data_IF_590320744612
#
_entry.id   IF_590320744612
#
_cell.length_a   1.000
_cell.length_b   1.000
_cell.length_c   1.000
_cell.angle_alpha   90.00
_cell.angle_beta   90.00
_cell.angle_gamma   90.00
#
_symmetry.space_group_name_H-M   'P 1'
#
loop_
_entity.id
_entity.type
_entity.pdbx_description
1 polymer ?
#
# COMPACT_ATOMS: atom_id res chain seq x y z
N UNK A 1 11.36 39.71 -22.87
CA UNK A 1 9.55 38.96 -22.65
C UNK A 1 9.58 37.89 -22.68
N UNK A 2 9.91 37.13 -22.90
CA UNK A 2 10.00 35.36 -22.31
C UNK A 2 10.81 35.20 -21.55
N UNK A 3 12.15 35.15 -21.80
CA UNK A 3 13.36 35.06 -20.75
C UNK A 3 12.96 35.45 -19.44
N UNK A 4 11.94 37.37 -19.49
CA UNK A 4 11.57 37.65 -18.01
C UNK A 4 10.84 37.08 -17.58
N UNK A 5 9.74 36.34 -18.19
CA UNK A 5 8.39 35.73 -17.60
C UNK A 5 8.84 34.58 -17.10
N UNK A 6 10.31 33.81 -17.86
CA UNK A 6 10.94 32.34 -17.25
C UNK A 6 11.39 33.18 -15.72
N UNK A 7 12.27 34.31 -16.23
CA UNK A 7 13.02 34.42 -14.34
C UNK A 7 12.11 34.53 -13.45
N UNK A 8 10.75 35.23 -13.55
CA UNK A 8 10.02 36.03 -12.72
C UNK A 8 9.25 34.33 -12.33
N UNK A 9 8.83 33.44 -12.94
CA UNK A 9 8.66 32.02 -12.64
C UNK A 9 9.74 31.43 -11.92
N UNK A 10 10.53 31.43 -11.75
CA UNK A 10 11.98 30.75 -11.34
C UNK A 10 11.94 31.43 -9.70
N UNK A 11 11.80 32.81 -9.71
CA UNK A 11 11.95 33.40 -8.81
C UNK A 11 10.50 32.74 -7.81
N UNK A 12 9.61 32.84 -8.30
CA UNK A 12 8.34 32.37 -7.55
C UNK A 12 8.36 31.05 -7.24
N UNK A 13 9.26 29.81 -8.12
CA UNK A 13 9.23 28.55 -7.26
C UNK A 13 10.46 28.94 -6.61
N UNK A 14 11.14 29.21 -6.15
CA UNK A 14 12.68 29.43 -5.57
C UNK A 14 11.93 30.04 -3.65
N UNK A 15 10.65 30.44 -4.20
CA UNK A 15 9.95 31.25 -3.07
C UNK A 15 8.88 30.28 -2.20
N UNK A 16 8.55 29.53 -3.39
CA UNK A 16 7.46 28.73 -2.54
C UNK A 16 8.37 26.92 -2.10
N UNK A 17 9.64 26.74 -2.98
CA UNK A 17 10.21 25.81 -2.40
C UNK A 17 10.72 26.29 -0.88
N UNK A 18 11.21 27.53 -0.19
CA UNK A 18 11.39 28.14 0.76
C UNK A 18 10.97 27.84 2.00
N UNK A 19 9.25 28.30 1.41
CA UNK A 19 8.26 28.05 2.38
C UNK A 19 8.01 26.61 2.86
N UNK A 20 8.16 25.81 1.91
CA UNK A 20 7.90 24.23 2.21
C UNK A 20 8.68 23.74 3.03
N UNK A 21 9.89 23.98 2.56
CA UNK A 21 11.22 23.85 3.60
C UNK A 21 10.91 24.40 5.20
N UNK A 22 10.33 25.40 5.22
CA UNK A 22 10.40 25.99 6.56
C UNK A 22 9.16 25.40 7.48
N UNK A 23 8.21 25.20 5.99
CA UNK A 23 6.91 23.94 6.93
C UNK A 23 7.37 23.10 7.52
N UNK A 24 7.87 21.94 6.54
CA UNK A 24 8.32 20.62 6.61
C UNK A 24 9.03 20.60 7.89
N UNK A 25 10.06 21.44 7.98
CA UNK A 25 10.89 21.61 9.34
C UNK A 25 10.73 21.69 10.57
N UNK A 26 9.26 22.65 10.51
CA UNK A 26 8.80 23.07 11.66
C UNK A 26 7.76 21.78 12.25
N UNK A 27 7.31 21.08 11.29
CA UNK A 27 6.42 20.27 11.41
C UNK A 27 6.75 19.28 12.73
N UNK A 28 6.05 18.99 13.69
CA UNK A 28 6.45 17.54 14.66
C UNK A 28 5.66 16.59 14.13
N UNK A 29 6.15 15.97 12.99
CA UNK A 29 5.69 14.79 12.39
C UNK A 29 6.25 13.65 12.87
N UNK A 30 7.08 13.72 13.76
CA UNK A 30 8.24 12.69 14.28
C UNK A 30 9.50 11.95 13.30
N UNK A 31 9.54 12.63 12.25
CA UNK A 31 10.43 12.49 11.18
C UNK A 31 11.94 13.32 11.35
N UNK A 32 12.88 12.60 11.39
CA UNK A 32 14.01 13.29 11.56
C UNK A 32 14.40 14.32 10.41
N UNK A 33 15.57 14.87 10.89
CA UNK A 33 16.05 16.33 10.09
C UNK A 33 16.12 15.06 8.60
N UNK A 34 16.89 14.02 8.49
CA UNK A 34 17.54 13.37 7.50
C UNK A 34 16.45 12.99 6.63
N UNK A 35 15.47 12.12 7.14
CA UNK A 35 13.93 11.97 6.87
C UNK A 35 13.19 12.98 6.14
N UNK A 36 13.17 14.42 6.56
CA UNK A 36 12.51 15.49 6.03
C UNK A 36 13.56 15.70 4.69
N UNK A 37 14.80 16.28 4.92
CA UNK A 37 15.85 16.60 3.95
C UNK A 37 15.60 15.31 2.31
N UNK A 38 15.27 13.95 2.93
CA UNK A 38 15.01 13.71 1.59
C UNK A 38 13.77 14.00 0.85
N UNK A 39 12.96 14.60 1.09
CA UNK A 39 11.60 15.16 -0.03
C UNK A 39 12.28 16.26 -0.66
N UNK A 40 12.91 16.99 0.25
CA UNK A 40 13.49 18.37 -0.60
C UNK A 40 14.40 18.48 -1.62
N UNK A 41 15.35 17.81 -1.68
CA UNK A 41 16.34 17.20 -2.13
C UNK A 41 16.18 16.85 -3.73
N UNK A 42 15.34 16.11 -4.26
CA UNK A 42 14.87 16.34 -5.94
C UNK A 42 14.35 17.65 -6.15
N UNK A 43 13.49 18.14 -5.48
CA UNK A 43 13.71 19.91 -5.32
C UNK A 43 14.21 20.50 -5.65
N UNK A 44 14.98 20.66 -4.64
CA UNK A 44 16.34 21.01 -4.47
C UNK A 44 17.46 20.96 -6.05
N UNK A 45 17.33 19.84 -6.10
CA UNK A 45 18.34 19.51 -7.40
C UNK A 45 17.69 19.93 -8.81
N UNK A 46 16.75 19.74 -8.96
CA UNK A 46 15.66 20.52 -9.97
C UNK A 46 15.49 21.97 -10.01
N UNK A 47 15.73 22.65 -9.01
CA UNK A 47 15.62 24.21 -8.85
C UNK A 47 17.39 24.55 -9.65
N UNK A 48 18.28 23.77 -8.42
CA UNK A 48 19.71 24.39 -9.21
C UNK A 48 20.37 23.66 -10.49
N UNK A 49 19.75 22.63 -11.26
CA UNK A 49 20.17 22.76 -13.03
C UNK A 49 18.96 23.85 -13.67
N UNK A 50 17.59 24.40 -13.12
CA UNK A 50 17.07 24.98 -13.70
C UNK A 50 17.77 26.53 -13.93
N UNK A 51 18.74 26.69 -12.47
CA UNK A 51 19.78 27.94 -12.14
C UNK A 51 20.65 27.99 -13.10
N UNK A 52 20.94 26.96 -13.27
CA UNK A 52 22.48 26.21 -14.31
C UNK A 52 22.17 26.33 -15.48
N UNK A 53 20.94 26.36 -16.12
CA UNK A 53 20.49 26.45 -17.20
C UNK A 53 20.06 28.08 -17.98
N UNK A 54 19.53 28.57 -16.71
CA UNK A 54 19.57 30.34 -16.58
C UNK A 54 20.86 31.05 -17.17
N UNK A 55 21.67 30.35 -16.35
CA UNK A 55 22.88 31.38 -16.49
C UNK A 55 23.69 30.52 -18.26
N UNK A 56 23.49 29.43 -18.33
CA UNK A 56 23.68 29.42 -19.89
C UNK A 56 23.59 29.80 -20.34
N UNK A 57 21.87 30.55 -20.47
CA UNK A 57 21.45 31.13 -21.54
C UNK A 57 21.83 32.63 -21.79
N UNK A 58 22.49 33.52 -20.91
CA UNK A 58 23.58 34.68 -20.70
C UNK A 58 24.57 34.76 -21.53
N UNK A 59 24.98 33.01 -22.18
CA UNK A 59 26.11 33.04 -22.42
C UNK A 59 25.99 32.47 -23.84
N UNK A 60 25.05 32.00 -24.06
CA UNK A 60 24.53 32.01 -25.50
C UNK A 60 23.95 32.69 -26.82
N UNK A 61 24.46 32.55 -28.32
CA UNK A 61 24.00 33.49 -28.67
C UNK A 61 22.65 33.87 -29.37
N UNK A 62 22.12 34.76 -29.72
CA UNK A 62 20.64 35.47 -30.35
C UNK A 62 19.45 34.08 -30.94
N UNK A 63 20.37 32.97 -31.48
CA UNK A 63 19.78 32.11 -32.43
C UNK A 63 19.38 31.09 -31.60
N UNK A 64 19.40 31.02 -30.30
CA UNK A 64 19.36 29.74 -29.28
C UNK A 64 17.83 29.60 -28.95
N UNK A 65 16.99 30.18 -29.37
CA UNK A 65 15.58 29.66 -29.25
C UNK A 65 14.61 28.55 -28.97
N UNK A 66 15.03 27.68 -29.91
CA UNK A 66 15.59 26.09 -29.43
C UNK A 66 15.61 25.72 -27.95
N UNK A 67 16.94 26.10 -27.86
CA UNK A 67 17.73 25.98 -26.48
C UNK A 67 17.16 26.71 -25.49
N UNK A 68 16.54 27.78 -25.48
CA UNK A 68 15.59 28.30 -24.44
C UNK A 68 14.80 27.71 -23.92
N UNK A 69 13.79 26.75 -25.23
CA UNK A 69 12.60 26.38 -24.54
C UNK A 69 12.80 24.96 -24.57
N UNK A 70 13.84 24.22 -24.42
CA UNK A 70 14.22 22.94 -24.77
C UNK A 70 14.62 22.86 -23.26
N UNK A 71 15.87 23.49 -22.86
CA UNK A 71 16.74 23.46 -21.71
C UNK A 71 15.90 24.07 -20.60
N UNK A 72 15.48 25.57 -20.76
CA UNK A 72 15.34 26.19 -19.51
C UNK A 72 13.85 26.39 -19.30
N UNK A 73 12.90 26.21 -19.95
CA UNK A 73 11.59 26.13 -20.02
C UNK A 73 11.05 25.07 -19.38
N UNK A 74 12.11 23.85 -19.60
CA UNK A 74 11.47 22.44 -19.43
C UNK A 74 11.82 22.01 -18.39
N UNK A 75 13.02 22.87 -18.27
CA UNK A 75 13.49 22.63 -16.30
C UNK A 75 12.62 23.56 -15.51
N UNK A 76 11.86 24.50 -15.39
CA UNK A 76 11.09 25.20 -15.21
C UNK A 76 9.92 24.39 -14.91
N UNK A 77 9.34 23.67 -16.12
CA UNK A 77 7.97 22.86 -15.86
C UNK A 77 8.37 21.46 -15.08
N UNK A 78 9.46 20.85 -15.26
CA UNK A 78 10.02 20.05 -13.85
C UNK A 78 10.36 20.34 -13.11
N UNK A 79 10.58 21.42 -12.36
CA UNK A 79 10.75 22.41 -11.23
C UNK A 79 9.42 22.31 -10.62
N UNK A 80 8.23 23.10 -11.34
CA UNK A 80 6.90 23.01 -10.59
C UNK A 80 6.09 21.97 -10.16
N UNK A 81 6.31 20.99 -11.30
CA UNK A 81 5.48 19.26 -11.08
C UNK A 81 6.02 18.83 -9.76
N UNK A 82 7.65 18.66 -9.34
CA UNK A 82 8.16 18.73 -7.96
C UNK A 82 7.41 19.20 -6.63
N UNK A 83 7.34 20.34 -7.49
CA UNK A 83 6.81 21.83 -6.39
C UNK A 83 5.66 21.06 -5.98
N UNK A 84 4.70 20.76 -7.09
CA UNK A 84 2.80 20.39 -6.42
C UNK A 84 3.29 19.23 -6.05
N UNK A 85 4.44 18.28 -6.43
CA UNK A 85 4.10 16.74 -5.57
C UNK A 85 5.04 16.92 -4.24
N UNK A 86 5.40 17.73 -3.62
CA UNK A 86 6.20 18.16 -2.39
C UNK A 86 5.22 18.87 -1.95
N UNK A 87 4.25 19.74 -2.27
CA UNK A 87 3.60 20.32 -1.18
C UNK A 87 1.77 19.36 -1.35
N UNK A 88 1.65 18.31 -2.32
CA UNK A 88 0.97 17.34 -1.78
C UNK A 88 1.58 16.58 -0.36
N UNK A 89 2.72 16.09 -0.70
CA UNK A 89 3.53 15.45 0.54
C UNK A 89 3.50 15.89 1.94
N UNK A 90 3.67 17.34 2.02
CA UNK A 90 3.89 18.15 2.73
C UNK A 90 2.27 18.61 3.51
N UNK A 91 1.40 18.21 2.70
CA UNK A 91 0.09 17.77 3.70
C UNK A 91 -0.62 17.15 3.79
N UNK A 92 -0.13 15.98 3.60
CA UNK A 92 -0.19 14.50 4.56
C UNK A 92 0.40 15.00 5.51
N UNK A 93 2.01 15.05 5.33
CA UNK A 93 2.65 15.26 6.75
C UNK A 93 2.03 15.94 7.74
N UNK A 94 1.34 17.12 7.31
CA UNK A 94 1.26 18.11 8.28
C UNK A 94 -0.31 17.61 8.81
N UNK A 95 -1.03 16.52 8.12
CA UNK A 95 -2.36 15.81 8.63
C UNK A 95 -1.98 15.30 9.58
N UNK A 96 -0.79 14.12 9.47
CA UNK A 96 -0.51 13.22 10.54
C UNK A 96 -0.02 14.40 11.65
N UNK A 97 0.89 15.16 12.02
CA UNK A 97 1.47 15.63 12.57
C UNK A 97 0.32 16.25 13.48
N UNK A 98 -0.68 17.06 13.61
CA UNK A 98 -1.86 17.88 13.79
C UNK A 98 -2.55 16.75 14.34
N UNK A 99 -2.98 15.87 13.38
CA UNK A 99 -3.92 14.61 14.16
C UNK A 99 -3.11 13.94 15.62
N UNK A 100 -1.93 13.65 15.04
CA UNK A 100 -0.83 13.08 16.19
C UNK A 100 -1.31 14.24 17.78
N UNK A 101 -1.06 15.41 17.55
CA UNK A 101 -1.29 16.42 18.24
C UNK A 101 -2.95 16.11 19.38
N UNK A 102 -3.69 15.68 18.67
CA UNK A 102 -4.98 15.93 19.01
C UNK A 102 -5.35 14.29 19.50
N UNK A 103 -4.91 13.77 18.77
CA UNK A 103 -5.66 11.78 19.33
C UNK A 103 -4.76 11.42 19.08
N UNK A 104 -3.95 10.99 20.49
CA UNK A 104 -2.86 10.34 20.54
C UNK A 104 -2.76 8.63 19.95
N UNK A 105 -4.14 8.55 20.95
CA UNK A 105 -4.27 6.93 20.93
C UNK A 105 -4.49 5.57 19.34
N UNK A 106 -5.16 6.64 19.19
CA UNK A 106 -5.70 5.92 17.60
C UNK A 106 -3.99 5.89 16.67
N UNK A 107 -3.20 7.26 16.60
CA UNK A 107 -2.13 6.99 16.09
C UNK A 107 -1.56 6.37 16.71
N UNK A 108 -0.80 6.04 17.91
CA UNK A 108 -0.01 5.53 18.48
C UNK A 108 -0.46 3.66 18.16
N UNK A 109 -1.77 3.44 18.52
CA UNK A 109 -2.35 2.23 18.47
C UNK A 109 -2.06 1.81 16.80
N UNK A 110 -2.22 2.25 15.33
CA UNK A 110 -1.76 2.22 14.07
C UNK A 110 -0.28 1.91 14.09
N UNK A 111 0.31 2.83 14.83
CA UNK A 111 2.01 2.73 14.79
C UNK A 111 2.50 1.56 15.26
N UNK A 112 2.06 1.02 16.94
CA UNK A 112 2.21 -0.16 17.38
C UNK A 112 2.24 -1.28 16.16
N UNK A 113 0.93 -1.34 15.26
CA UNK A 113 0.52 -2.60 14.76
C UNK A 113 1.35 -2.79 13.63
N UNK A 114 1.84 -1.50 12.92
CA UNK A 114 2.63 -1.48 12.09
C UNK A 114 4.01 -2.01 12.06
N UNK A 115 4.86 -1.31 13.48
CA UNK A 115 6.10 -1.71 13.95
C UNK A 115 5.99 -3.26 14.01
N UNK A 116 4.97 -3.55 14.40
CA UNK A 116 4.89 -5.30 14.68
C UNK A 116 4.81 -6.25 13.12
N UNK A 117 3.56 -5.48 12.33
CA UNK A 117 3.58 -6.32 11.47
C UNK A 117 4.87 -6.37 9.89
N UNK A 118 5.29 -5.24 10.12
CA UNK A 118 6.73 -4.83 9.31
C UNK A 118 7.92 -5.77 9.49
N UNK A 119 8.35 -6.31 10.88
CA UNK A 119 9.07 -7.33 10.92
C UNK A 119 8.81 -8.79 10.22
N UNK A 120 7.86 -9.38 10.38
CA UNK A 120 7.23 -10.60 9.58
C UNK A 120 6.91 -10.39 8.31
N UNK A 121 6.84 -9.45 7.62
CA UNK A 121 6.71 -8.56 6.27
C UNK A 121 8.22 -8.12 5.61
N UNK A 122 9.41 -8.63 6.16
CA UNK A 122 10.90 -7.70 6.03
C UNK A 122 10.66 -6.95 5.50
N UNK A 123 9.77 -5.32 6.12
CA UNK A 123 10.16 -4.32 5.45
C UNK A 123 10.53 -3.61 6.55
N UNK A 124 11.57 -2.46 6.08
CA UNK A 124 12.17 -1.58 6.99
C UNK A 124 11.58 -0.01 6.13
N UNK A 125 10.47 0.13 6.32
CA UNK A 125 9.34 1.56 6.40
C UNK A 125 8.98 2.54 7.71
N UNK A 126 8.90 3.63 6.89
CA UNK A 126 8.67 4.51 8.03
C UNK A 126 6.89 4.77 7.38
N UNK A 127 6.34 4.84 8.86
CA UNK A 127 5.11 4.63 8.53
C UNK A 127 4.64 5.63 9.16
N UNK A 128 3.46 6.89 8.70
CA UNK A 128 3.53 8.04 9.16
C UNK A 128 1.30 7.55 8.94
N UNK A 129 0.76 7.25 10.00
CA UNK A 129 -0.84 6.95 10.53
C UNK A 129 -1.65 8.20 9.92
N UNK A 130 -2.92 8.07 9.02
CA UNK A 130 -3.63 9.58 8.57
C UNK A 130 -4.59 8.60 8.93
N UNK A 131 -5.63 9.44 9.93
CA UNK A 131 -7.31 9.18 9.94
C UNK A 131 -8.01 9.88 8.89
N UNK A 132 -8.56 9.03 8.23
CA UNK A 132 -9.33 9.30 6.71
C UNK A 132 -10.82 8.63 6.58
N UNK A 133 -10.86 8.58 5.57
CA UNK A 133 -12.24 7.55 5.45
C UNK A 133 -12.51 5.69 4.86
N UNK A 134 -11.15 5.49 4.66
CA UNK A 134 -10.95 4.50 4.24
C UNK A 134 -9.69 3.99 4.48
N UNK A 135 -9.25 2.02 4.68
CA UNK A 135 -8.09 1.96 4.31
C UNK A 135 -6.89 2.24 2.69
N UNK A 136 -5.92 2.50 2.85
CA UNK A 136 -4.96 2.37 1.75
C UNK A 136 -3.57 3.34 2.43
N UNK A 137 -2.26 2.69 1.80
CA UNK A 137 -1.05 2.85 1.40
C UNK A 137 -0.48 4.04 0.47
N UNK A 138 0.67 4.92 0.88
CA UNK A 138 1.16 5.06 -0.52
C UNK A 138 2.51 5.31 0.13
N UNK A 139 3.97 5.70 -0.98
CA UNK A 139 4.65 6.41 -1.13
C UNK A 139 4.50 7.50 -0.89
N UNK A 140 5.30 8.47 -0.41
CA UNK A 140 5.70 9.69 0.46
C UNK A 140 6.82 10.13 -0.51
N UNK A 141 7.72 9.38 -0.67
CA UNK A 141 8.99 9.32 -1.89
C UNK A 141 8.31 8.92 -2.84
N UNK A 142 9.43 9.31 -4.20
CA UNK A 142 9.70 8.38 -5.42
C UNK A 142 9.72 7.08 -5.11
N UNK A 143 9.58 6.50 -6.04
CA UNK A 143 9.38 4.99 -6.15
C UNK A 143 11.09 4.25 -5.64
N UNK A 144 10.04 3.20 -4.94
CA UNK A 144 11.50 2.61 -3.59
C UNK A 144 11.86 3.19 -2.59
N UNK A 145 11.13 4.24 -2.31
CA UNK A 145 11.03 5.09 -0.89
C UNK A 145 10.75 4.54 0.87
N UNK A 146 11.41 4.66 1.14
CA UNK A 146 11.00 3.68 2.80
C UNK A 146 9.58 5.00 3.62
N UNK A 147 9.27 6.19 3.36
CA UNK A 147 8.57 6.80 3.90
C UNK A 147 7.15 6.33 3.23
N UNK A 148 6.00 6.37 3.85
CA UNK A 148 4.54 6.12 3.41
C UNK A 148 3.99 7.10 4.67
N UNK A 149 2.45 7.26 3.66
CA UNK A 149 1.29 7.77 4.34
C UNK A 149 0.40 6.37 4.82
N UNK A 150 -0.03 6.00 5.77
CA UNK A 150 -0.99 4.93 5.96
C UNK A 150 -2.43 5.61 6.34
N UNK A 151 -3.36 5.02 5.16
CA UNK A 151 -4.42 5.96 5.87
C UNK A 151 -5.53 4.60 6.86
N UNK A 152 -5.97 5.33 7.75
CA UNK A 152 -7.00 4.41 8.65
C UNK A 152 -8.22 5.06 8.56
N UNK A 153 -9.29 4.50 8.59
CA UNK A 153 -10.63 5.15 8.64
C UNK A 153 -10.83 5.68 10.30
N UNK A 154 -12.32 6.73 10.07
CA UNK A 154 -12.21 7.02 11.38
C UNK A 154 -13.78 6.64 11.21
N UNK A 155 -14.00 5.52 11.40
CA UNK A 155 -15.16 4.53 11.83
C UNK A 155 -15.10 4.37 13.28
N UNK A 156 -16.74 3.92 13.53
CA UNK A 156 -16.43 3.73 14.92
C UNK A 156 -16.29 2.42 15.55
N UNK A 157 -15.58 1.68 15.34
CA UNK A 157 -15.47 0.43 15.59
C UNK A 157 -13.33 0.04 14.73
N UNK A 158 -12.68 0.88 14.16
CA UNK A 158 -11.46 1.06 13.88
C UNK A 158 -10.49 -0.31 14.02
N UNK A 159 -10.33 -0.49 15.65
CA UNK A 159 -9.80 -1.44 16.52
C UNK A 159 -10.28 -3.19 15.28
N UNK A 160 -11.29 -3.22 15.12
CA UNK A 160 -11.83 -4.23 14.63
C UNK A 160 -11.20 -5.07 13.15
N UNK A 161 -11.33 -3.83 12.46
CA UNK A 161 -10.78 -3.94 10.93
C UNK A 161 -8.78 -3.96 10.88
N UNK A 162 -8.51 -3.40 12.04
CA UNK A 162 -7.09 -2.87 11.86
C UNK A 162 -6.11 -4.53 11.57
N UNK A 163 -6.46 -5.57 11.43
CA UNK A 163 -6.08 -6.37 10.89
C UNK A 163 -5.54 -6.43 9.12
N UNK A 164 -6.44 -5.52 8.50
CA UNK A 164 -6.37 -5.24 7.02
C UNK A 164 -5.16 -4.17 7.01
N UNK A 165 -4.44 -4.05 8.44
CA UNK A 165 -3.17 -3.14 7.92
C UNK A 165 -2.03 -3.92 6.93
N UNK A 166 -2.46 -5.20 7.31
CA UNK A 166 -1.25 -6.17 6.93
C UNK A 166 -1.36 -6.29 5.03
N UNK A 167 -2.85 -6.15 5.23
CA UNK A 167 -2.96 -5.96 3.51
C UNK A 167 -2.28 -4.64 2.71
N UNK A 168 -2.69 -3.81 3.85
CA UNK A 168 -1.76 -1.70 3.33
C UNK A 168 -0.65 -2.57 3.14
N UNK A 169 0.24 -2.83 4.21
CA UNK A 169 1.77 -2.78 4.34
C UNK A 169 2.52 -4.12 3.41
N UNK A 170 1.44 -5.01 3.05
CA UNK A 170 1.65 -5.47 1.48
C UNK A 170 1.82 -5.13 0.44
N UNK A 171 1.14 -3.66 -0.08
CA UNK A 171 1.59 -2.89 -0.84
C UNK A 171 3.13 -2.04 -0.82
N UNK A 172 3.49 -1.98 0.39
CA UNK A 172 4.84 -1.53 0.75
C UNK A 172 5.90 -2.69 0.51
N UNK A 173 5.83 -3.88 0.75
CA UNK A 173 6.41 -4.78 0.45
C UNK A 173 6.50 -5.00 -1.22
N UNK A 174 4.84 -5.44 -1.52
CA UNK A 174 5.35 -5.23 -3.55
C UNK A 174 6.01 -4.10 -3.98
N UNK A 175 6.28 -3.01 -3.28
CA UNK A 175 7.05 -1.39 -3.98
C UNK A 175 8.64 -2.12 -4.10
N UNK A 176 9.26 -2.87 -3.00
CA UNK A 176 10.73 -3.51 -3.04
C UNK A 176 10.70 -4.91 -3.63
N UNK A 177 9.62 -5.89 -3.76
CA UNK A 177 9.53 -6.95 -4.54
C UNK A 177 9.27 -7.42 -5.91
N UNK A 178 8.28 -6.82 -6.02
CA UNK A 178 7.69 -6.44 -7.14
C UNK A 178 7.08 -7.68 -7.68
N UNK A 179 6.80 -7.88 -8.93
CA UNK A 179 6.12 -9.46 -9.92
C UNK A 179 7.87 -10.24 -9.91
N UNK A 180 7.85 -11.43 -9.82
CA UNK A 180 8.89 -12.39 -10.23
C UNK A 180 8.60 -12.56 -12.12
N UNK A 181 9.85 -12.81 -11.81
CA UNK A 181 10.14 -13.78 -12.99
C UNK A 181 8.80 -14.76 -13.37
N UNK A 182 8.62 -15.68 -12.46
CA UNK A 182 7.60 -17.19 -13.05
C UNK A 182 6.64 -15.99 -13.44
N UNK A 183 5.98 -14.94 -12.59
CA UNK A 183 5.12 -14.87 -12.99
C UNK A 183 4.85 -13.84 -14.38
N UNK A 184 5.70 -13.15 -14.61
CA UNK A 184 6.24 -12.93 -15.95
C UNK A 184 6.15 -13.93 -17.16
N UNK A 185 6.97 -14.64 -16.92
CA UNK A 185 6.73 -15.64 -17.51
C UNK A 185 5.63 -16.63 -18.44
N UNK A 186 4.66 -16.60 -16.87
CA UNK A 186 3.60 -17.68 -16.95
C UNK A 186 2.25 -16.65 -17.93
N UNK A 187 2.27 -15.22 -17.60
CA UNK A 187 1.58 -13.87 -17.80
C UNK A 187 2.12 -14.45 -19.93
N UNK A 188 2.96 -14.47 -19.95
CA UNK A 188 3.53 -14.32 -21.18
C UNK A 188 2.67 -15.24 -21.93
N UNK A 189 3.25 -16.68 -21.28
CA UNK A 189 2.55 -17.79 -21.96
C UNK A 189 0.75 -17.50 -22.28
N UNK A 190 0.04 -17.51 -21.39
CA UNK A 190 -1.41 -17.21 -21.38
C UNK A 190 -1.39 -16.03 -22.43
N UNK A 191 -0.63 -14.99 -22.62
CA UNK A 191 -0.86 -14.27 -24.39
C UNK A 191 -0.68 -14.91 -25.40
N UNK A 192 0.35 -15.89 -25.32
CA UNK A 192 0.49 -16.58 -26.55
C UNK A 192 -0.47 -17.59 -27.27
N UNK A 193 -1.20 -18.03 -26.08
CA UNK A 193 -1.91 -19.09 -25.82
C UNK A 193 -3.56 -18.58 -26.73
N UNK A 194 -3.81 -16.98 -26.59
CA UNK A 194 -4.88 -16.27 -26.94
C UNK A 194 -4.77 -15.51 -28.01
N UNK A 195 -3.44 -15.32 -29.02
CA UNK A 195 -3.40 -15.10 -29.82
C UNK A 195 -3.38 -13.17 -29.75
N UNK A 196 -2.94 -12.41 -28.59
CA UNK A 196 -3.10 -11.70 -28.21
C UNK A 196 -4.15 -10.24 -28.24
N UNK A 197 -5.31 -11.33 -28.13
CA UNK A 197 -6.30 -10.40 -27.93
C UNK A 197 -6.51 -10.18 -26.70
N UNK A 198 -5.70 -9.92 -25.62
CA UNK A 198 -6.22 -10.54 -24.24
C UNK A 198 -5.64 -8.84 -23.43
N UNK A 199 -5.51 -8.49 -23.97
CA UNK A 199 -5.45 -6.68 -23.47
C UNK A 199 -6.06 -6.30 -22.01
N UNK A 200 -7.63 -6.51 -22.11
CA UNK A 200 -8.34 -6.67 -20.79
C UNK A 200 -7.71 -7.12 -19.76
N UNK A 201 -7.50 -8.62 -19.92
CA UNK A 201 -6.65 -9.63 -19.02
C UNK A 201 -5.53 -8.98 -18.76
N UNK A 202 -4.96 -9.24 -19.44
CA UNK A 202 -3.41 -8.77 -19.06
C UNK A 202 -2.85 -7.73 -18.60
N UNK A 203 -4.18 -6.43 -18.65
CA UNK A 203 -4.01 -5.44 -17.54
C UNK A 203 -4.59 -5.34 -16.69
N UNK A 204 -6.00 -6.12 -16.35
CA UNK A 204 -6.31 -6.32 -14.91
C UNK A 204 -5.65 -7.50 -13.66
N UNK A 205 -5.11 -8.33 -14.54
CA UNK A 205 -4.00 -8.94 -13.71
C UNK A 205 -3.25 -8.68 -13.22
N UNK A 206 -1.80 -7.84 -14.09
CA UNK A 206 -1.19 -6.94 -13.59
C UNK A 206 -1.51 -5.61 -12.48
N UNK A 207 -2.67 -5.49 -12.26
CA UNK A 207 -2.60 -4.77 -11.09
C UNK A 207 -3.61 -5.69 -9.76
N UNK A 208 -4.26 -6.53 -10.20
CA UNK A 208 -5.03 -7.71 -9.23
C UNK A 208 -4.03 -8.78 -8.51
N UNK A 209 -2.63 -8.28 -9.42
CA UNK A 209 -1.30 -9.37 -8.71
C UNK A 209 -1.07 -8.93 -7.31
N UNK A 210 -1.21 -7.67 -7.23
CA UNK A 210 -0.46 -7.00 -6.20
C UNK A 210 -1.50 -7.03 -4.97
N UNK A 211 -3.38 -6.64 -5.41
CA UNK A 211 -3.93 -6.99 -4.18
C UNK A 211 -4.03 -8.28 -3.58
N UNK A 212 -3.92 -9.10 -4.65
CA UNK A 212 -3.73 -10.88 -4.11
C UNK A 212 -2.38 -10.78 -3.61
N UNK A 213 -1.29 -10.56 -3.73
CA UNK A 213 0.25 -10.83 -2.55
C UNK A 213 -0.39 -10.35 -1.45
N UNK A 214 -0.91 -8.91 -1.41
CA UNK A 214 -1.42 -8.07 0.18
C UNK A 214 -2.56 -9.08 0.70
N UNK A 215 -3.47 -9.62 0.28
CA UNK A 215 -4.29 -10.37 1.05
C UNK A 215 -3.30 -11.86 0.94
N UNK A 216 -2.63 -12.09 0.86
CA UNK A 216 -1.75 -13.24 1.27
C UNK A 216 -0.88 -12.61 2.39
N UNK A 217 -0.28 -11.42 2.40
CA UNK A 217 0.21 -11.31 3.29
C UNK A 217 -0.73 -11.02 4.50
N UNK A 218 -1.91 -10.22 4.34
CA UNK A 218 -2.76 -10.38 5.43
C UNK A 218 -3.54 -11.83 6.22
N UNK A 219 -3.67 -12.60 5.61
CA UNK A 219 -3.29 -13.98 5.79
C UNK A 219 -2.46 -14.48 6.54
N UNK A 220 -0.55 -14.52 6.38
CA UNK A 220 0.24 -15.23 6.36
C UNK A 220 0.40 -14.57 7.60
N UNK A 221 0.58 -12.93 7.84
CA UNK A 221 0.87 -11.95 8.90
C UNK A 221 -0.03 -12.36 10.37
N UNK A 222 -1.36 -12.51 10.38
CA UNK A 222 -2.35 -12.24 11.48
C UNK A 222 -3.77 -13.41 10.99
N UNK A 223 -3.34 -14.32 10.29
CA UNK A 223 -3.67 -15.77 10.52
C UNK A 223 -5.39 -15.74 9.94
N UNK A 224 -6.06 -16.34 11.56
CA UNK A 224 -7.72 -15.66 11.83
C UNK A 224 -8.03 -14.73 11.37
N UNK A 225 -7.77 -13.77 12.39
CA UNK A 225 -8.15 -12.17 12.46
C UNK A 225 -8.46 -11.49 11.17
N UNK A 226 -7.30 -11.97 10.34
CA UNK A 226 -8.03 -11.39 8.60
C UNK A 226 -8.61 -12.00 8.06
N UNK A 227 -8.76 -12.97 7.85
CA UNK A 227 -10.02 -13.99 7.27
C UNK A 227 -10.74 -13.38 7.84
N UNK A 228 -11.79 -13.22 9.19
CA UNK A 228 -12.51 -12.27 9.74
C UNK A 228 -12.94 -10.85 9.18
N UNK A 229 -11.77 -10.03 9.62
CA UNK A 229 -11.85 -8.82 8.87
C UNK A 229 -12.20 -8.50 7.46
N UNK A 230 -11.30 -9.48 6.71
CA UNK A 230 -11.51 -9.24 5.33
C UNK A 230 -12.93 -9.71 4.96
N UNK A 231 -13.62 -10.96 5.59
CA UNK A 231 -14.24 -11.37 4.82
C UNK A 231 -15.41 -10.02 5.42
N UNK A 232 -15.62 -9.81 6.53
CA UNK A 232 -16.81 -8.71 6.57
C UNK A 232 -16.41 -7.42 6.12
N UNK A 233 -15.68 -7.34 5.91
CA UNK A 233 -15.47 -5.90 5.21
C UNK A 233 -15.82 -6.00 3.47
N UNK A 234 -15.79 -7.17 3.06
CA UNK A 234 -16.06 -7.73 1.47
C UNK A 234 -17.58 -8.09 1.21
N UNK A 235 -18.15 -8.29 2.32
CA UNK A 235 -19.02 -9.33 2.32
C UNK A 235 -20.64 -8.39 2.15
N UNK A 236 -20.29 -6.85 2.33
CA UNK A 236 -21.65 -5.97 1.92
C UNK A 236 -21.46 -5.10 0.47
N UNK A 237 -20.11 -6.00 -0.22
CA UNK A 237 -20.31 -5.68 -1.85
C UNK A 237 -20.59 -6.42 -2.66
N UNK A 238 -21.09 -6.15 -4.00
CA UNK A 238 -21.39 -6.76 -5.28
C UNK A 238 -19.90 -8.06 -5.32
N UNK A 239 -20.02 -9.35 -5.12
CA UNK A 239 -18.97 -10.05 -5.38
C UNK A 239 -18.09 -10.34 -6.50
N UNK A 240 -19.11 -9.91 -7.72
CA UNK A 240 -18.61 -10.65 -9.19
C UNK A 240 -18.22 -9.84 -10.31
N UNK A 241 -18.22 -8.32 -9.44
CA UNK A 241 -17.97 -7.15 -10.11
C UNK A 241 -16.35 -7.29 -11.11
N UNK A 242 -16.43 -7.30 -12.50
CA UNK A 242 -15.22 -6.61 -13.24
C UNK A 242 -15.03 -5.96 -13.88
N UNK A 243 -14.18 -5.93 -14.44
CA UNK A 243 -13.94 -4.36 -15.03
C UNK A 243 -13.39 -3.25 -14.18
N UNK A 244 -12.89 -2.88 -12.66
CA UNK A 244 -12.20 -2.52 -11.59
C UNK A 244 -11.07 -2.62 -11.50
N UNK A 245 -10.23 -1.57 -11.13
CA UNK A 245 -8.71 -1.73 -10.72
C UNK A 245 -8.30 -2.99 -9.39
N UNK A 246 -9.49 -3.12 -8.87
CA UNK A 246 -9.13 -4.10 -8.07
C UNK A 246 -9.91 -5.80 -8.31
N UNK A 247 -9.53 -6.65 -8.23
CA UNK A 247 -10.08 -7.83 -8.17
C UNK A 247 -11.22 -8.12 -7.46
N UNK A 248 -12.14 -8.99 -8.16
CA UNK A 248 -13.88 -9.20 -7.87
C UNK A 248 -13.41 -9.94 -6.36
N UNK A 249 -14.02 -9.05 -5.64
CA UNK A 249 -14.19 -9.68 -4.16
C UNK A 249 -14.51 -10.82 -4.17
N UNK A 250 -15.43 -12.02 -4.83
CA UNK A 250 -15.78 -13.29 -4.59
C UNK A 250 -13.87 -14.14 -5.16
N UNK A 251 -13.18 -13.62 -6.25
CA UNK A 251 -11.65 -13.77 -6.11
C UNK A 251 -10.81 -13.94 -5.39
N UNK A 252 -11.06 -13.14 -4.62
CA UNK A 252 -10.39 -12.49 -3.51
C UNK A 252 -10.89 -13.15 -2.62
N UNK A 253 -11.87 -13.41 -1.93
CA UNK A 253 -12.19 -14.37 -0.86
C UNK A 253 -12.03 -16.04 -1.36
N UNK A 254 -12.29 -16.31 -2.16
CA UNK A 254 -12.01 -17.84 -3.22
C UNK A 254 -10.55 -17.85 -2.78
N UNK A 255 -9.21 -16.45 -2.98
CA UNK A 255 -8.25 -16.66 -2.60
C UNK A 255 -7.77 -17.08 -1.42
N UNK A 256 -8.32 -16.32 -0.90
CA UNK A 256 -7.72 -15.94 1.05
C UNK A 256 -8.44 -17.38 1.74
N UNK A 257 -9.34 -17.89 1.16
CA UNK A 257 -9.98 -19.38 1.98
C UNK A 257 -9.10 -20.61 1.49
N UNK A 258 -8.52 -20.08 0.29
CA UNK A 258 -7.44 -21.65 -0.76
C UNK A 258 -6.09 -20.92 0.72
N UNK A 259 -5.31 -20.34 0.24
CA UNK A 259 -4.47 -19.81 1.87
C UNK A 259 -4.79 -20.38 2.55
N UNK A 260 -5.34 -20.03 3.45
CA UNK A 260 -6.09 -20.69 5.00
C UNK A 260 -5.88 -21.89 4.83
N UNK A 261 -6.73 -22.72 4.36
CA UNK A 261 -6.63 -23.91 3.97
C UNK A 261 -5.26 -24.92 3.68
N UNK A 262 -4.34 -24.15 3.00
CA UNK A 262 -2.92 -24.46 2.83
C UNK A 262 -2.04 -24.03 4.15
N UNK A 263 -2.44 -23.30 4.84
CA UNK A 263 -0.89 -22.55 5.82
C UNK A 263 -1.30 -22.90 7.20
N UNK A 264 -2.89 -22.74 7.19
CA UNK A 264 -3.54 -22.42 8.60
C UNK A 264 -3.12 -23.94 9.58
N UNK A 265 -2.68 -23.65 10.44
CA UNK A 265 -2.63 -25.05 11.42
C UNK A 265 -4.23 -25.52 11.72
N UNK A 266 -4.05 -26.97 11.64
CA UNK A 266 -5.85 -27.62 12.20
C UNK A 266 -6.36 -26.49 13.25
N UNK A 267 -5.73 -25.89 14.65
CA UNK A 267 -6.70 -25.04 15.06
C UNK A 267 -7.00 -24.39 15.02
N UNK A 268 -6.15 -22.97 14.12
CA UNK A 268 -5.98 -21.71 13.08
C UNK A 268 -7.50 -22.45 11.79
N UNK A 269 -7.48 -23.45 11.39
CA UNK A 269 -8.92 -23.69 10.71
C UNK A 269 -9.78 -24.10 11.32
N UNK A 270 -9.97 -24.58 11.86
CA UNK A 270 -11.53 -24.68 13.15
C UNK A 270 -11.72 -23.33 13.51
N UNK A 271 -10.83 -22.62 13.77
CA UNK A 271 -11.37 -21.20 14.08
C UNK A 271 -11.97 -20.24 12.69
N UNK A 272 -11.60 -20.51 12.03
CA UNK A 272 -12.30 -19.69 10.98
C UNK A 272 -13.24 -20.41 9.88
N UNK A 273 -13.44 -21.95 10.04
CA UNK A 273 -14.28 -22.84 9.81
C UNK A 273 -15.76 -22.08 9.66
N UNK A 274 -16.01 -21.43 10.34
CA UNK A 274 -17.36 -20.95 9.69
C UNK A 274 -17.84 -19.74 8.79
N UNK A 275 -16.89 -19.07 9.60
CA UNK A 275 -16.57 -17.87 8.54
C UNK A 275 -16.38 -18.33 6.75
N UNK A 276 -15.27 -19.29 6.60
CA UNK A 276 -15.32 -20.08 5.00
C UNK A 276 -16.71 -20.46 4.94
N UNK A 277 -16.86 -21.44 5.83
CA UNK A 277 -18.41 -22.05 5.04
C UNK A 277 -19.29 -20.60 5.13
N UNK A 278 -19.32 -19.63 5.77
CA UNK A 278 -20.28 -18.62 5.06
C UNK A 278 -19.93 -17.92 4.06
N UNK A 279 -18.85 -17.73 3.69
CA UNK A 279 -18.35 -17.37 2.06
C UNK A 279 -19.10 -18.17 1.15
N UNK A 280 -18.16 -19.16 1.39
CA UNK A 280 -19.18 -20.27 -0.20
C UNK A 280 -20.32 -20.21 0.14
N UNK A 281 -21.22 -20.14 1.10
CA UNK A 281 -22.85 -19.79 1.02
C UNK A 281 -23.26 -18.70 0.57
N UNK A 282 -22.56 -17.58 0.97
CA UNK A 282 -22.58 -15.99 0.36
C UNK A 282 -22.64 -16.20 -1.24
N UNK A 283 -21.14 -16.48 -1.57
CA UNK A 283 -20.70 -16.72 -3.11
C UNK A 283 -21.94 -17.50 -3.70
N UNK A 284 -22.32 -18.93 -3.57
CA UNK A 284 -23.17 -19.29 -3.49
C UNK A 284 -24.34 -19.02 -4.17
N UNK A 285 -25.32 -18.29 -3.25
CA UNK A 285 -26.39 -17.32 -3.57
C UNK A 285 -26.03 -16.16 -4.39
N UNK A 286 -25.09 -15.69 -4.20
CA UNK A 286 -24.76 -14.54 -5.28
C UNK A 286 -24.31 -15.22 -6.87
N UNK A 287 -24.41 -16.34 -7.36
CA UNK A 287 -24.47 -16.99 -8.80
C UNK A 287 -24.95 -16.37 -9.57
N UNK A 288 -25.81 -16.22 -9.41
CA UNK A 288 -26.53 -15.56 -10.57
C UNK A 288 -26.71 -13.86 -10.97
N UNK A 289 -25.32 -13.91 -10.33
CA UNK A 289 -25.05 -12.16 -10.64
C UNK A 289 -23.81 -12.37 -11.24
N UNK A 290 -22.98 -13.62 -11.34
CA UNK A 290 -21.82 -13.48 -12.05
C UNK A 290 -21.57 -13.17 -13.60
N UNK A 291 -21.24 -12.63 -14.07
CA UNK A 291 -21.03 -12.15 -15.36
C UNK A 291 -20.45 -13.39 -15.82
N UNK A 292 -21.29 -13.70 -17.43
CA UNK A 292 -21.05 -14.64 -18.55
C UNK A 292 -18.95 -15.27 -18.54
N UNK A 293 -18.57 -14.15 -18.56
CA UNK A 293 -17.32 -13.91 -18.91
C UNK A 293 -16.33 -14.07 -17.63
N UNK A 294 -16.59 -13.83 -16.47
CA UNK A 294 -16.35 -13.85 -15.24
C UNK A 294 -14.83 -15.53 -14.94
N UNK A 295 -15.86 -16.70 -15.35
CA UNK A 295 -14.81 -17.55 -15.27
C UNK A 295 -13.35 -17.56 -16.07
N UNK A 296 -13.57 -16.99 -17.51
CA UNK A 296 -12.58 -16.33 -17.78
C UNK A 296 -10.85 -15.79 -17.35
N UNK A 297 -11.25 -14.94 -16.47
CA UNK A 297 -10.52 -13.88 -15.43
C UNK A 297 -9.81 -15.12 -14.42
N UNK A 298 -10.43 -16.08 -14.33
CA UNK A 298 -9.71 -16.37 -12.93
C UNK A 298 -8.62 -17.53 -13.74
N UNK A 299 -7.31 -17.78 -12.64
CA UNK A 299 -6.03 -18.62 -13.13
C UNK A 299 -5.57 -18.69 -12.08
N UNK A 300 -5.99 -20.01 -11.66
CA UNK A 300 -5.23 -20.51 -10.96
C UNK A 300 -3.59 -20.65 -10.78
N UNK A 301 -3.27 -20.73 -11.81
CA UNK A 301 -1.76 -20.89 -11.55
C UNK A 301 -1.31 -19.51 -11.47
N UNK A 302 -1.59 -18.46 -12.16
CA UNK A 302 -1.40 -17.35 -11.36
C UNK A 302 -1.64 -17.11 -9.95
N UNK A 303 -2.79 -17.16 -9.44
CA UNK A 303 -2.79 -17.58 -7.85
C UNK A 303 -1.78 -17.88 -7.23
N UNK A 304 -1.83 -19.19 -7.93
CA UNK A 304 -0.85 -19.93 -7.16
C UNK A 304 0.47 -19.24 -6.66
N UNK A 305 1.02 -18.81 -8.33
CA UNK A 305 2.79 -18.08 -8.21
C UNK A 305 2.35 -16.85 -7.50
N UNK A 306 1.15 -16.24 -6.77
CA UNK A 306 1.09 -15.00 -6.13
C UNK A 306 1.13 -15.72 -4.57
N UNK A 307 0.72 -16.98 -4.34
CA UNK A 307 0.40 -17.51 -3.15
C UNK A 307 2.14 -17.89 -2.57
N UNK A 308 2.46 -18.69 -3.78
CA UNK A 308 4.52 -19.20 -3.68
C UNK A 308 5.11 -17.63 -3.04
N UNK A 309 4.87 -16.07 -3.70
CA UNK A 309 5.49 -15.19 -3.87
C UNK A 309 5.59 -14.87 -2.36
N UNK A 310 4.34 -14.82 -2.26
CA UNK A 310 3.73 -14.51 -0.69
C UNK A 310 4.69 -15.11 0.90
N UNK A 311 4.59 -16.63 0.23
CA UNK A 311 5.23 -17.34 1.60
C UNK A 311 6.63 -17.22 1.32
N UNK A 312 6.94 -16.92 0.50
CA UNK A 312 9.04 -16.66 0.61
C UNK A 312 9.44 -15.48 1.06
N UNK A 313 8.55 -14.43 0.72
CA UNK A 313 8.83 -13.06 1.47
C UNK A 313 8.61 -12.67 2.59
N UNK A 314 7.24 -13.48 3.89
CA UNK A 314 6.71 -13.51 4.50
C UNK A 314 7.11 -14.43 5.63
N UNK A 315 7.76 -14.14 6.57
CA UNK A 315 7.70 -15.42 8.00
C UNK A 315 6.56 -15.60 8.75
N UNK A 316 6.13 -16.78 8.14
CA UNK A 316 4.97 -17.09 8.31
C UNK A 316 5.16 -17.35 10.23
N UNK A 317 4.64 -16.27 10.81
CA UNK A 317 4.67 -16.99 12.31
C UNK A 317 3.56 -17.65 13.16
N UNK A 318 2.33 -17.98 12.04
CA UNK A 318 1.37 -18.23 12.58
C UNK A 318 1.11 -19.41 13.14
N UNK A 319 2.28 -20.83 13.74
CA UNK A 319 1.93 -21.47 14.36
C UNK A 319 2.30 -21.13 15.87
N UNK A 320 3.17 -20.06 16.01
CA UNK A 320 3.58 -19.49 16.88
C UNK A 320 2.24 -18.64 17.83
N UNK A 321 1.90 -17.71 16.80
CA UNK A 321 0.90 -17.44 17.22
C UNK A 321 -0.52 -18.10 17.71
N UNK A 322 -0.89 -18.78 17.08
CA UNK A 322 -1.96 -19.73 17.00
C UNK A 322 -1.90 -20.68 18.35
N UNK A 323 -0.74 -21.04 19.23
CA UNK A 323 -0.59 -21.42 20.30
C UNK A 323 -0.46 -20.93 21.48
N UNK A 324 -0.34 -19.46 21.13
CA UNK A 324 -0.64 -18.80 22.17
C UNK A 324 -2.04 -18.08 22.21
N UNK A 325 -2.55 -18.02 20.76
CA UNK A 325 -4.25 -17.68 21.29
C UNK A 325 -5.34 -18.32 21.71
N UNK A 326 -4.44 -19.86 22.22
CA UNK A 326 -5.17 -20.73 23.25
C UNK A 326 -4.46 -21.51 24.62
N UNK A 327 -3.25 -20.42 24.64
CA UNK A 327 -2.79 -20.47 26.30
C UNK A 327 -4.07 -19.43 27.30
N UNK A 328 -3.54 -20.38 28.42
CA UNK A 328 -3.97 -19.43 29.42
C UNK A 328 -3.26 -17.96 29.60
N UNK A 329 -2.31 -17.68 29.09
CA UNK A 329 -1.13 -16.67 29.60
C UNK A 329 -1.57 -15.29 29.42
N UNK A 330 -1.33 -14.18 30.27
CA UNK A 330 -1.97 -12.93 29.84
C UNK A 330 -1.06 -12.57 28.70
N UNK A 331 -1.56 -11.61 28.17
CA UNK A 331 -1.04 -10.47 27.10
C UNK A 331 0.13 -9.80 27.66
N UNK A 332 0.15 -9.62 29.06
CA UNK A 332 1.69 -9.20 29.24
C UNK A 332 2.92 -9.96 29.40
N UNK A 333 2.70 -11.36 29.32
CA UNK A 333 3.17 -12.53 29.29
C UNK A 333 3.88 -13.12 27.82
N UNK A 334 3.06 -12.38 27.08
CA UNK A 334 3.72 -12.41 25.17
C UNK A 334 4.24 -11.95 24.95
N UNK A 335 5.52 -12.49 24.04
CA UNK A 335 6.41 -11.63 23.17
C UNK A 335 6.13 -10.57 22.72
N UNK A 336 6.65 -8.99 22.47
CA UNK A 336 5.97 -7.59 21.79
C UNK A 336 6.00 -7.42 20.36
N UNK A 337 6.86 -9.03 20.19
CA UNK A 337 6.57 -9.18 18.46
C UNK A 337 5.52 -9.77 17.94
N UNK A 338 5.05 -10.02 18.76
CA UNK A 338 3.38 -10.86 18.40
C UNK A 338 2.14 -10.70 19.22
N UNK A 339 2.23 -9.67 20.50
CA UNK A 339 1.55 -9.28 21.54
C UNK A 339 0.32 -9.03 20.48
N UNK A 340 0.37 -7.95 19.61
CA UNK A 340 -0.80 -7.00 19.25
C UNK A 340 -1.58 -8.85 18.14
N UNK A 341 -1.08 -9.21 17.47
CA UNK A 341 -1.46 -10.17 16.75
C UNK A 341 -2.26 -11.06 17.52
N UNK A 342 -1.52 -11.60 18.37
CA UNK A 342 -2.35 -12.64 19.88
C UNK A 342 -3.68 -12.17 20.27
N UNK A 343 -3.51 -10.76 20.84
CA UNK A 343 -4.25 -10.12 21.13
C UNK A 343 -5.59 -9.91 20.37
N UNK A 344 -5.52 -9.56 19.02
CA UNK A 344 -6.59 -9.63 17.74
C UNK A 344 -7.44 -10.93 17.78
N UNK A 345 -6.62 -12.01 17.56
CA UNK A 345 -6.85 -13.82 16.98
C UNK A 345 -7.99 -13.85 18.73
N UNK A 346 -7.11 -13.69 19.59
CA UNK A 346 -7.96 -14.55 21.09
C UNK A 346 -9.58 -13.46 21.15
N UNK A 347 -9.12 -11.98 20.76
CA UNK A 347 -10.84 -11.26 20.28
C UNK A 347 -11.70 -11.94 19.51
N UNK A 348 -11.27 -12.69 18.25
CA UNK A 348 -12.10 -12.92 17.53
C UNK A 348 -12.43 -14.53 17.92
N UNK A 349 -11.27 -15.55 18.47
CA UNK A 349 -11.50 -16.62 18.89
C UNK A 349 -13.12 -16.33 20.03
N UNK A 350 -13.06 -15.58 21.04
CA UNK A 350 -13.98 -15.43 22.28
C UNK A 350 -15.39 -15.22 21.52
N UNK A 351 -15.05 -13.75 20.18
CA UNK A 351 -16.33 -13.35 20.54
C UNK A 351 -17.10 -14.33 18.97
N UNK A 352 -16.93 -15.48 18.25
CA UNK A 352 -17.66 -16.23 17.61
C UNK A 352 -17.52 -15.72 15.93
N UNK A 353 -17.25 -14.15 15.98
CA UNK A 353 -17.40 -13.64 14.42
C UNK A 353 -18.82 -13.01 14.55
#
# INVERSE_FOLDING_TARGET
MLEELANRRLTRLESQLTQLRSDLLELNSGLSDEESETFLEPVENTLERAKTRQEALEHTSEDSVPDFYDRYVSALDDLDVRLDNLHEITGYIELHARQRADDTEMIDDISEVCSEVSSPLNISITVLPTIWESYAIFPLQEKGGEIYSLLAPRHANPRQYQPLLAHELGHALFDQVGKDRAYHDRMWEIDDEWGGERGDFAKYWDEWYTEFLCDACGVLTFGPAYVYAISDYLHNQRPYRLFTNHPPNALRLRFISRIAREVFPESAIEMVQPVLTSIDDHLNNQTQNKPEDYDSYIAEDLLTLVSDAAQREVDNELPRITERVHSDESLDEIDTEIKYRVKVNRKWAQNGG
#
